data_IF_394070101814
#
_entry.id   IF_394070101814
#
_cell.length_a   1.000
_cell.length_b   1.000
_cell.length_c   1.000
_cell.angle_alpha   90.00
_cell.angle_beta   90.00
_cell.angle_gamma   90.00
#
_symmetry.space_group_name_H-M   'P 1'
#
loop_
_entity.id
_entity.type
_entity.pdbx_description
1 polymer ?
#
# COMPACT_ATOMS: atom_id res chain seq x y z
N UNK A 1 -53.20 8.81 26.83
CA UNK A 1 -52.49 9.81 25.57
C UNK A 1 -51.31 10.53 24.83
N UNK A 2 -50.44 9.36 24.44
CA UNK A 2 -49.02 9.39 23.95
C UNK A 2 -49.28 10.04 22.28
N UNK A 3 -47.96 11.27 22.63
CA UNK A 3 -47.96 11.86 21.23
C UNK A 3 -46.37 12.58 21.51
N UNK A 4 -44.99 11.95 21.53
CA UNK A 4 -44.63 12.04 20.21
C UNK A 4 -44.02 13.55 19.85
N UNK A 5 -42.66 14.07 20.24
CA UNK A 5 -41.86 15.24 20.15
C UNK A 5 -40.62 15.00 19.69
N UNK A 6 -40.49 15.20 18.21
CA UNK A 6 -39.26 14.39 17.71
C UNK A 6 -38.24 15.61 17.11
N UNK A 7 -37.31 15.29 17.99
CA UNK A 7 -35.74 16.09 18.49
C UNK A 7 -34.53 15.73 18.18
N UNK A 8 -34.04 14.90 16.83
CA UNK A 8 -33.04 14.38 16.22
C UNK A 8 -32.38 15.42 15.79
N UNK A 9 -31.58 15.66 16.75
CA UNK A 9 -29.76 16.84 16.11
C UNK A 9 -28.65 15.96 16.04
N UNK A 10 -29.02 15.94 14.77
CA UNK A 10 -27.41 14.90 14.34
C UNK A 10 -26.28 15.80 13.95
N UNK A 11 -25.06 15.68 14.85
CA UNK A 11 -24.16 16.63 14.50
C UNK A 11 -23.22 15.81 13.99
N UNK A 12 -23.05 15.76 12.89
CA UNK A 12 -22.25 15.43 11.81
C UNK A 12 -21.60 16.18 12.39
N UNK A 13 -20.00 15.69 12.86
CA UNK A 13 -18.80 16.62 12.36
C UNK A 13 -18.07 15.93 11.13
N UNK A 14 -17.95 17.07 10.62
CA UNK A 14 -16.39 17.11 9.64
C UNK A 14 -16.06 16.38 9.23
N UNK A 15 -16.29 15.63 8.10
CA UNK A 15 -15.51 14.84 7.50
C UNK A 15 -14.86 15.79 6.22
N UNK A 16 -13.89 16.76 7.05
CA UNK A 16 -13.22 17.48 5.62
C UNK A 16 -12.72 16.36 4.97
N UNK A 17 -12.20 15.49 4.11
CA UNK A 17 -11.34 14.36 3.45
C UNK A 17 -11.53 15.43 2.02
N UNK A 18 -10.76 16.47 2.14
CA UNK A 18 -9.89 16.88 0.91
C UNK A 18 -9.39 15.91 -0.64
N UNK A 19 -10.12 15.98 -0.92
CA UNK A 19 -9.86 14.46 -2.26
C UNK A 19 -9.00 15.24 -3.34
N UNK A 20 -7.77 15.09 -3.37
CA UNK A 20 -7.25 15.07 -4.11
C UNK A 20 -7.27 13.97 -5.09
N UNK A 21 -8.38 13.21 -5.52
CA UNK A 21 -8.81 12.81 -6.48
C UNK A 21 -8.50 13.49 -7.84
N UNK A 22 -7.36 12.97 -8.19
CA UNK A 22 -7.59 12.82 -9.67
C UNK A 22 -8.76 12.44 -10.44
N UNK A 23 -9.52 13.08 -10.86
CA UNK A 23 -10.60 12.25 -11.49
C UNK A 23 -10.48 11.91 -12.55
N UNK A 24 -9.40 11.01 -12.94
CA UNK A 24 -9.60 10.29 -14.17
C UNK A 24 -10.98 9.54 -13.92
N UNK A 25 -11.86 9.49 -14.99
CA UNK A 25 -12.77 8.05 -15.09
C UNK A 25 -13.03 7.35 -15.46
N UNK A 26 -11.62 6.48 -14.80
CA UNK A 26 -11.10 5.14 -14.60
C UNK A 26 -11.91 4.42 -13.90
N UNK A 27 -12.49 2.95 -14.52
CA UNK A 27 -13.31 2.19 -14.05
C UNK A 27 -12.61 0.93 -14.21
N UNK A 28 -12.23 0.60 -12.97
CA UNK A 28 -11.51 -1.25 -12.56
C UNK A 28 -12.36 -1.56 -13.31
N UNK A 29 -11.33 -3.05 -14.31
CA UNK A 29 -11.91 -4.16 -14.89
C UNK A 29 -12.51 -4.59 -14.27
N UNK A 30 -13.26 -5.31 -15.19
CA UNK A 30 -14.71 -6.45 -13.99
C UNK A 30 -13.53 -7.27 -13.81
N UNK A 31 -13.45 -8.57 -12.48
CA UNK A 31 -12.97 -8.90 -12.36
C UNK A 31 -12.85 -11.01 -13.18
N UNK A 32 -11.50 -11.17 -13.19
CA UNK A 32 -11.63 -12.33 -14.16
C UNK A 32 -10.57 -13.50 -13.11
N UNK A 33 -10.76 -14.26 -13.20
CA UNK A 33 -9.87 -15.24 -12.82
C UNK A 33 -8.92 -15.30 -13.92
N UNK A 34 -7.37 -15.90 -12.87
CA UNK A 34 -6.35 -15.93 -13.79
C UNK A 34 -6.26 -17.14 -14.93
N UNK A 35 -7.48 -18.29 -14.44
CA UNK A 35 -7.72 -19.45 -15.32
C UNK A 35 -8.87 -19.14 -16.33
N UNK A 36 -9.14 -18.24 -16.09
CA UNK A 36 -10.18 -17.70 -17.14
C UNK A 36 -9.60 -17.07 -18.40
N UNK A 37 -8.88 -15.94 -18.08
CA UNK A 37 -7.70 -14.96 -18.96
C UNK A 37 -6.54 -16.46 -19.57
N UNK A 38 -6.09 -17.59 -18.78
CA UNK A 38 -5.50 -18.22 -19.39
C UNK A 38 -6.43 -19.19 -20.31
N UNK A 39 -7.47 -19.33 -20.06
CA UNK A 39 -8.31 -20.38 -21.24
C UNK A 39 -8.64 -19.37 -22.53
N UNK A 40 -8.93 -18.08 -22.20
CA UNK A 40 -9.54 -17.22 -23.15
C UNK A 40 -8.79 -17.56 -24.70
N UNK A 41 -8.88 -17.35 -25.72
CA UNK A 41 -8.31 -17.77 -27.23
C UNK A 41 -7.39 -18.14 -27.34
N UNK A 42 -7.54 -19.44 -26.70
CA UNK A 42 -6.47 -20.94 -26.82
C UNK A 42 -6.36 -20.85 -28.43
N UNK A 43 -7.07 -20.64 -29.35
CA UNK A 43 -6.94 -20.80 -30.46
C UNK A 43 -6.08 -19.68 -31.60
N UNK A 44 -5.35 -18.74 -30.76
CA UNK A 44 -4.67 -17.94 -31.21
C UNK A 44 -3.22 -17.88 -30.47
N UNK A 45 -2.62 -18.35 -31.17
CA UNK A 45 -0.46 -18.34 -31.37
C UNK A 45 -0.22 -16.87 -30.79
N UNK A 46 -0.66 -15.78 -30.96
CA UNK A 46 -0.08 -14.37 -30.66
C UNK A 46 -0.25 -14.13 -29.34
N UNK A 47 -1.79 -14.54 -28.71
CA UNK A 47 -2.18 -14.23 -27.94
C UNK A 47 -1.91 -15.34 -26.93
N UNK A 48 -1.50 -16.65 -27.01
CA UNK A 48 -0.95 -17.54 -26.17
C UNK A 48 0.56 -16.87 -25.45
N UNK A 49 1.44 -16.69 -26.53
CA UNK A 49 2.89 -15.71 -26.47
C UNK A 49 2.56 -14.39 -25.34
N UNK A 50 1.50 -13.64 -25.98
CA UNK A 50 1.44 -12.80 -25.10
C UNK A 50 1.28 -12.85 -23.89
N UNK A 51 0.17 -13.62 -23.11
CA UNK A 51 0.07 -14.39 -22.19
C UNK A 51 1.26 -14.91 -21.26
N UNK A 52 1.91 -15.78 -21.84
CA UNK A 52 2.92 -16.67 -21.16
C UNK A 52 4.19 -15.30 -21.09
N UNK A 53 4.41 -13.90 -21.86
CA UNK A 53 5.46 -13.14 -21.90
C UNK A 53 4.88 -12.67 -20.42
N UNK A 54 3.84 -11.88 -19.81
CA UNK A 54 3.15 -11.40 -18.64
C UNK A 54 2.90 -12.26 -17.69
N UNK A 55 2.67 -13.05 -17.82
CA UNK A 55 2.50 -14.20 -16.55
C UNK A 55 3.40 -15.40 -16.47
N UNK A 56 4.33 -15.70 -16.69
CA UNK A 56 5.56 -16.81 -16.84
C UNK A 56 4.34 -17.74 -16.57
N UNK A 57 5.50 -18.76 -15.34
CA UNK A 57 5.06 -19.89 -14.73
C UNK A 57 3.37 -19.77 -14.11
N UNK A 58 2.84 -18.64 -14.15
CA UNK A 58 1.66 -18.41 -13.78
C UNK A 58 0.44 -19.00 -14.95
N UNK A 59 1.15 -19.36 -15.85
CA UNK A 59 -0.03 -19.73 -17.03
C UNK A 59 -0.12 -21.44 -16.55
N UNK A 60 0.78 -21.80 -16.56
CA UNK A 60 0.78 -23.14 -16.00
C UNK A 60 0.10 -24.03 -14.81
N UNK A 61 1.06 -23.08 -13.64
CA UNK A 61 0.73 -23.91 -12.24
C UNK A 61 0.39 -22.72 -11.31
N UNK A 62 -0.87 -22.93 -10.51
CA UNK A 62 -0.90 -21.70 -9.72
C UNK A 62 0.45 -21.48 -8.36
N UNK A 63 0.43 -20.36 -8.63
CA UNK A 63 1.98 -19.73 -8.11
C UNK A 63 1.32 -19.82 -6.46
N UNK A 64 1.89 -20.01 -5.52
CA UNK A 64 1.63 -20.03 -3.76
C UNK A 64 3.27 -20.18 -3.42
N UNK A 65 2.92 -18.94 -2.68
CA UNK A 65 4.73 -18.56 -1.87
C UNK A 65 4.25 -18.65 -0.45
N UNK A 66 3.06 -18.90 0.08
CA UNK A 66 2.72 -19.22 1.58
C UNK A 66 1.20 -19.67 1.58
N UNK A 67 1.20 -20.87 2.14
CA UNK A 67 -0.60 -21.89 1.81
C UNK A 67 -0.90 -21.23 2.93
N UNK A 68 -0.59 -20.24 4.06
CA UNK A 68 -1.10 -20.25 5.32
C UNK A 68 -1.54 -18.82 5.22
N UNK A 69 -1.11 -17.91 4.53
CA UNK A 69 -1.95 -16.69 4.29
C UNK A 69 -2.86 -16.76 2.99
N UNK A 70 -4.34 -16.43 3.15
CA UNK A 70 -5.18 -16.91 2.03
C UNK A 70 -5.12 -15.21 1.21
N UNK A 71 -4.56 -14.48 1.66
CA UNK A 71 -4.39 -13.25 0.55
C UNK A 71 -3.89 -13.66 -0.26
N UNK A 72 -4.27 -12.84 -1.53
CA UNK A 72 -3.60 -12.19 -2.91
C UNK A 72 -2.29 -12.03 -2.73
N UNK A 73 -1.69 -10.82 -1.80
CA UNK A 73 -0.61 -10.06 -1.60
C UNK A 73 -0.09 -10.42 -0.16
N UNK A 74 1.23 -10.65 -0.29
CA UNK A 74 1.83 -10.90 1.23
C UNK A 74 3.02 -9.86 1.28
N UNK A 75 3.11 -8.83 1.90
CA UNK A 75 3.74 -7.58 2.08
C UNK A 75 4.85 -7.86 3.06
N UNK A 76 6.34 -7.77 3.11
CA UNK A 76 7.42 -8.45 3.46
C UNK A 76 7.93 -7.27 4.71
N UNK A 77 8.15 -6.06 3.88
CA UNK A 77 9.08 -5.01 4.59
C UNK A 77 8.23 -3.77 3.81
N UNK A 78 8.82 -2.82 4.26
CA UNK A 78 9.02 -1.35 3.82
C UNK A 78 10.12 -0.71 4.26
N UNK A 79 11.13 -0.19 3.53
CA UNK A 79 12.22 0.34 3.04
C UNK A 79 12.41 1.91 2.72
N UNK A 80 12.81 2.48 4.13
CA UNK A 80 13.01 4.09 3.93
C UNK A 80 14.65 3.91 2.87
N UNK A 81 14.66 4.58 2.01
CA UNK A 81 15.96 4.34 1.04
C UNK A 81 16.08 5.85 1.14
N UNK A 82 17.50 6.17 2.00
CA UNK A 82 18.41 7.51 1.91
C UNK A 82 19.69 7.47 1.40
N UNK A 83 20.08 8.11 0.31
CA UNK A 83 21.74 8.16 -0.18
C UNK A 83 22.83 8.15 0.97
N UNK A 84 23.60 7.21 0.76
CA UNK A 84 24.90 7.86 1.85
C UNK A 84 24.76 7.05 2.87
N UNK A 85 23.43 6.10 3.66
CA UNK A 85 23.08 5.68 4.64
C UNK A 85 22.68 4.33 4.06
N UNK A 86 22.58 3.19 5.27
CA UNK A 86 21.78 1.51 5.51
C UNK A 86 20.39 2.06 5.22
N UNK A 87 19.85 1.38 4.47
CA UNK A 87 18.16 2.06 4.47
C UNK A 87 17.76 0.91 5.94
N UNK A 88 16.66 2.36 6.08
CA UNK A 88 15.73 1.60 7.28
C UNK A 88 15.09 1.23 7.26
N UNK A 89 14.85 -0.81 7.71
CA UNK A 89 13.57 -1.29 7.23
C UNK A 89 13.11 -1.93 8.33
N UNK A 90 11.61 -1.59 7.70
CA UNK A 90 10.63 -2.07 8.33
C UNK A 90 10.06 -3.34 8.43
N UNK A 91 10.49 -4.31 8.89
CA UNK A 91 10.12 -6.08 8.78
C UNK A 91 8.71 -5.99 9.23
N UNK A 92 8.15 -6.37 8.21
CA UNK A 92 6.27 -6.60 7.88
C UNK A 92 5.93 -8.11 8.30
N UNK A 93 7.06 -9.19 8.20
CA UNK A 93 6.98 -10.80 8.20
C UNK A 93 6.48 -11.11 9.10
N UNK A 94 7.32 -10.61 10.21
CA UNK A 94 6.74 -11.08 11.77
C UNK A 94 5.50 -10.23 12.45
N UNK A 95 5.11 -9.96 11.56
CA UNK A 95 3.62 -9.16 12.27
C UNK A 95 3.67 -7.44 12.51
N UNK A 96 2.60 -7.03 12.62
CA UNK A 96 2.52 -5.40 12.53
C UNK A 96 2.35 -4.99 13.84
N UNK A 97 2.13 -5.80 14.95
CA UNK A 97 2.19 -5.32 16.21
C UNK A 97 3.90 -5.20 16.82
N UNK A 98 5.10 -5.93 16.17
CA UNK A 98 5.89 -5.29 16.91
C UNK A 98 6.57 -3.88 15.98
N UNK A 99 5.81 -3.52 15.00
CA UNK A 99 6.37 -2.73 14.25
C UNK A 99 5.43 -1.21 14.91
N UNK A 100 4.17 -1.71 15.59
CA UNK A 100 3.82 0.02 16.26
C UNK A 100 4.44 0.23 17.36
N UNK A 101 4.89 -0.43 18.30
CA UNK A 101 5.61 -0.11 19.29
C UNK A 101 6.87 0.08 18.87
N UNK A 102 7.37 0.30 17.93
CA UNK A 102 8.90 0.74 17.39
C UNK A 102 8.61 2.28 17.32
N UNK A 103 9.26 3.31 17.50
CA UNK A 103 9.96 4.40 16.85
C UNK A 103 11.05 4.82 16.09
N UNK A 104 11.03 4.99 14.96
CA UNK A 104 12.14 5.26 14.31
C UNK A 104 12.54 6.46 14.07
N UNK A 105 13.77 6.95 13.88
CA UNK A 105 14.67 8.36 13.94
C UNK A 105 14.50 8.94 12.35
N UNK A 106 14.15 9.97 12.23
CA UNK A 106 14.10 9.94 10.95
C UNK A 106 14.60 11.60 10.79
N UNK A 107 16.24 11.64 9.62
CA UNK A 107 16.44 13.15 9.84
C UNK A 107 15.19 14.36 9.31
N UNK A 108 15.79 15.68 8.96
CA UNK A 108 14.43 16.18 8.49
C UNK A 108 15.32 17.29 7.38
N UNK A 109 14.81 17.49 6.39
CA UNK A 109 15.42 18.23 4.74
C UNK A 109 15.78 16.77 4.34
N UNK A 110 15.90 15.54 4.44
CA UNK A 110 16.60 14.77 3.85
C UNK A 110 15.79 14.25 2.73
N UNK A 111 16.26 14.40 1.16
CA UNK A 111 15.64 13.13 0.57
C UNK A 111 15.16 11.94 0.67
N UNK A 112 13.97 11.47 0.57
CA UNK A 112 14.13 9.49 0.38
C UNK A 112 12.60 8.89 -0.61
N UNK A 113 13.41 8.00 -0.41
CA UNK A 113 12.08 7.11 -1.13
C UNK A 113 11.66 5.62 -0.29
N UNK A 114 10.33 5.60 -0.72
CA UNK A 114 10.28 4.32 -0.15
C UNK A 114 10.10 3.16 -1.06
N UNK A 115 10.57 2.43 -0.73
CA UNK A 115 10.50 0.98 -1.22
C UNK A 115 9.73 -0.37 -0.51
N UNK A 116 8.77 -1.16 -1.08
CA UNK A 116 7.72 -1.85 -0.13
C UNK A 116 8.15 -3.25 -1.20
N UNK A 117 8.37 -4.43 -0.75
CA UNK A 117 8.73 -5.57 -1.21
C UNK A 117 7.22 -6.32 -0.71
N UNK A 118 6.90 -7.20 -1.65
CA UNK A 118 5.91 -8.24 -1.79
C UNK A 118 6.13 -9.43 -2.52
N UNK A 119 5.01 -10.15 -2.02
CA UNK A 119 4.80 -11.12 -3.01
C UNK A 119 3.56 -11.44 -3.44
N UNK A 120 3.27 -11.54 -4.56
CA UNK A 120 1.96 -12.19 -5.45
C UNK A 120 1.35 -13.23 -5.20
N UNK A 121 0.46 -14.01 -5.24
CA UNK A 121 0.21 -15.07 -5.50
C UNK A 121 -1.58 -15.90 -5.82
N UNK A 122 -1.80 -16.45 -6.64
CA UNK A 122 -2.85 -17.29 -6.44
C UNK A 122 -3.66 -16.37 -7.83
N UNK A 123 -3.61 -15.60 -7.59
CA UNK A 123 -4.48 -14.74 -8.79
C UNK A 123 -3.66 -13.03 -8.70
N UNK A 124 -4.35 -12.53 -10.40
CA UNK A 124 -3.34 -11.37 -10.75
C UNK A 124 -4.58 -10.09 -9.58
N UNK A 125 -3.59 -9.60 -9.57
CA UNK A 125 -3.90 -8.41 -8.67
C UNK A 125 -3.84 -6.73 -9.85
N UNK A 126 -4.88 -6.30 -9.47
CA UNK A 126 -5.40 -5.36 -10.45
C UNK A 126 -5.18 -3.92 -9.75
N UNK A 127 -4.44 -2.76 -9.93
CA UNK A 127 -4.04 -1.61 -9.47
C UNK A 127 -4.10 -1.27 -8.01
N UNK A 128 -2.74 -2.26 -8.00
CA UNK A 128 -2.04 -1.67 -6.24
C UNK A 128 -1.76 -0.69 -5.92
N UNK A 129 -2.50 -0.14 -5.05
CA UNK A 129 -2.08 1.08 -4.28
C UNK A 129 -1.36 0.78 -3.31
N UNK A 130 -0.51 1.83 -2.79
CA UNK A 130 -0.03 1.99 -1.31
C UNK A 130 -0.47 3.52 -1.18
N UNK A 131 -1.55 3.45 0.07
CA UNK A 131 -1.80 4.34 0.84
C UNK A 131 -0.86 4.85 2.20
N UNK A 132 -0.86 6.08 2.13
CA UNK A 132 -0.48 6.64 3.84
C UNK A 132 -1.06 7.32 4.23
N UNK A 133 -1.34 7.48 5.62
CA UNK A 133 -1.86 8.85 6.42
C UNK A 133 -1.02 8.93 7.31
N UNK A 134 -0.24 10.06 7.35
CA UNK A 134 0.56 10.78 8.17
C UNK A 134 0.06 11.78 9.66
N UNK A 135 -0.28 11.65 10.75
CA UNK A 135 -0.40 12.13 12.13
C UNK A 135 0.43 12.79 12.80
N UNK A 136 0.40 13.94 13.30
CA UNK A 136 1.10 14.54 14.18
C UNK A 136 -0.06 15.28 15.49
N UNK A 137 0.42 14.49 16.39
CA UNK A 137 -0.94 15.07 17.70
C UNK A 137 -1.99 14.76 17.54
N UNK A 138 -1.89 13.56 17.15
CA UNK A 138 -3.70 12.75 16.75
C UNK A 138 -4.28 13.55 15.44
N UNK A 139 -4.09 14.71 14.89
CA UNK A 139 -4.30 15.72 13.55
C UNK A 139 -3.44 14.72 12.25
N UNK A 140 -4.66 14.59 11.01
CA UNK A 140 -4.24 14.38 9.65
C UNK A 140 -3.48 15.71 9.59
N UNK A 141 -2.11 15.48 8.79
CA UNK A 141 -1.16 16.30 8.50
C UNK A 141 -1.09 16.11 6.61
N UNK A 142 -0.52 14.81 6.52
CA UNK A 142 -0.73 14.26 4.99
C UNK A 142 -1.81 13.17 4.78
N UNK A 143 -1.62 13.09 3.46
CA UNK A 143 -2.59 11.49 2.50
C UNK A 143 -1.81 11.31 1.14
N UNK A 144 -1.30 10.49 1.14
CA UNK A 144 -0.86 10.24 0.24
C UNK A 144 -1.01 8.39 -0.44
N UNK A 145 -1.34 8.47 -1.47
CA UNK A 145 -2.17 7.18 -2.64
C UNK A 145 -0.76 7.25 -3.98
N UNK A 146 -0.27 6.20 -3.74
CA UNK A 146 0.82 5.70 -4.48
C UNK A 146 0.43 4.82 -5.24
N UNK A 147 -0.06 5.15 -6.99
CA UNK A 147 -0.30 3.53 -8.04
C UNK A 147 1.14 2.51 -7.92
N UNK A 148 0.78 1.58 -7.47
CA UNK A 148 2.16 0.59 -7.65
C UNK A 148 1.84 -0.26 -9.02
N UNK A 149 0.73 -0.49 -9.23
CA UNK A 149 0.33 -1.18 -10.71
C UNK A 149 -0.39 -2.56 -10.69
N UNK A 150 -0.23 -3.37 -11.17
CA UNK A 150 -1.01 -4.46 -11.50
C UNK A 150 0.12 -5.57 -12.03
N UNK A 151 0.00 -6.64 -11.17
CA UNK A 151 1.28 -7.84 -10.66
C UNK A 151 0.71 -9.36 -10.79
N UNK A 152 0.70 -10.13 -11.68
CA UNK A 152 1.05 -11.41 -11.62
C UNK A 152 1.63 -12.19 -10.76
N UNK A 153 0.82 -13.10 -10.59
CA UNK A 153 1.51 -14.18 -9.48
C UNK A 153 2.68 -14.73 -9.99
N UNK A 154 4.02 -14.35 -9.43
CA UNK A 154 5.49 -14.80 -8.86
C UNK A 154 5.44 -15.46 -7.61
N UNK A 155 7.11 -16.10 -7.54
CA UNK A 155 7.47 -17.15 -6.82
C UNK A 155 8.96 -15.90 -6.22
N UNK A 156 8.85 -14.99 -7.42
CA UNK A 156 9.98 -14.17 -6.87
C UNK A 156 9.27 -12.94 -6.23
N UNK A 157 10.14 -12.22 -5.20
CA UNK A 157 10.19 -10.85 -4.51
C UNK A 157 9.54 -10.03 -5.55
N UNK A 158 8.30 -9.30 -5.82
CA UNK A 158 8.47 -7.91 -6.43
C UNK A 158 8.50 -6.93 -5.35
N UNK A 159 8.96 -5.25 -5.81
CA UNK A 159 9.37 -4.37 -5.47
C UNK A 159 8.40 -3.13 -6.38
N UNK A 160 7.83 -2.22 -5.43
CA UNK A 160 7.92 -0.74 -6.07
C UNK A 160 8.86 0.09 -4.99
N UNK A 161 8.94 0.82 -5.59
CA UNK A 161 9.98 2.62 -5.27
C UNK A 161 8.85 3.66 -5.51
N UNK A 162 8.88 4.22 -4.69
CA UNK A 162 7.90 5.47 -4.54
C UNK A 162 8.97 6.53 -5.58
N UNK A 163 8.30 7.66 -6.05
CA UNK A 163 9.15 8.82 -6.49
C UNK A 163 10.17 9.19 -5.11
N UNK A 164 11.09 10.28 -5.69
CA UNK A 164 11.99 11.06 -4.74
C UNK A 164 11.07 11.70 -4.25
N UNK A 165 11.03 12.18 -2.42
CA UNK A 165 10.48 12.54 -1.48
C UNK A 165 11.40 13.31 -0.66
N UNK A 166 10.57 14.53 -0.06
CA UNK A 166 11.48 15.48 0.86
C UNK A 166 10.81 15.49 2.65
N UNK A 167 11.27 14.70 3.49
CA UNK A 167 11.01 15.31 4.92
C UNK A 167 11.27 16.80 4.86
N UNK A 168 10.04 17.16 5.83
CA UNK A 168 9.76 18.70 5.96
C UNK A 168 11.18 18.72 6.75
N UNK A 169 11.53 20.28 7.05
CA UNK A 169 12.43 20.61 7.68
C UNK A 169 12.45 22.15 8.84
N UNK A 170 13.09 22.27 9.97
CA UNK A 170 13.15 22.83 10.78
C UNK A 170 12.44 22.78 12.28
N UNK A 171 12.51 23.81 13.12
CA UNK A 171 11.92 23.38 14.63
C UNK A 171 10.77 23.14 14.46
N UNK A 172 9.73 23.67 13.70
CA UNK A 172 8.51 23.47 13.86
C UNK A 172 7.76 22.19 13.41
N UNK A 173 8.65 21.24 12.60
CA UNK A 173 8.19 20.38 11.83
C UNK A 173 8.61 19.18 12.52
N UNK A 174 9.80 18.99 12.86
CA UNK A 174 10.38 18.45 14.09
C UNK A 174 9.51 17.75 15.25
N UNK A 175 9.81 16.24 15.48
CA UNK A 175 8.41 15.62 16.78
C UNK A 175 8.28 14.27 16.47
N UNK A 176 7.30 14.12 17.05
CA UNK A 176 6.96 12.50 17.08
C UNK A 176 5.79 12.45 15.55
N UNK A 177 5.27 11.41 14.96
CA UNK A 177 4.92 11.64 13.68
C UNK A 177 4.01 9.61 13.40
N UNK A 178 3.00 9.80 13.58
CA UNK A 178 2.50 8.25 13.71
C UNK A 178 1.82 8.51 11.82
N UNK A 179 2.38 7.07 11.40
CA UNK A 179 2.09 6.42 10.15
C UNK A 179 1.20 5.55 9.48
N UNK A 180 -0.11 5.57 9.35
CA UNK A 180 -0.98 4.71 9.26
C UNK A 180 -0.95 4.09 7.41
N UNK A 181 -0.53 3.25 7.27
CA UNK A 181 -0.17 2.46 5.85
C UNK A 181 -1.32 1.51 5.73
N UNK A 182 -1.61 1.14 4.67
CA UNK A 182 -2.62 0.36 3.53
C UNK A 182 -2.13 0.12 2.33
N UNK A 183 -1.88 -1.45 2.33
CA UNK A 183 -1.72 -1.83 0.98
C UNK A 183 -3.04 -2.41 0.26
N UNK A 184 -3.81 -1.93 -0.63
CA UNK A 184 -5.14 -2.72 -1.45
C UNK A 184 -4.83 -1.97 -2.65
N UNK A 185 -6.17 -2.63 -3.46
CA UNK A 185 -6.23 -2.61 -4.87
C UNK A 185 -7.03 -2.04 -6.08
N UNK A 186 -7.53 -2.00 -6.37
CA UNK A 186 -8.63 -1.56 -7.35
C UNK A 186 -9.98 -2.65 -6.81
N UNK A 187 -9.92 -3.69 -6.05
CA UNK A 187 -11.16 -4.06 -6.21
C UNK A 187 -11.54 -4.38 -4.40
N UNK A 188 -10.89 -2.87 -3.96
CA UNK A 188 -10.57 -2.97 -2.33
C UNK A 188 -10.07 -3.72 -1.27
N UNK A 189 -9.29 -5.12 -1.40
CA UNK A 189 -9.02 -5.83 -0.83
C UNK A 189 -8.13 -5.19 -0.29
N UNK A 190 -8.03 -5.59 1.42
CA UNK A 190 -7.01 -5.11 2.23
C UNK A 190 -6.22 -6.11 2.55
N UNK A 191 -4.79 -5.80 1.59
CA UNK A 191 -3.88 -6.83 1.73
C UNK A 191 -2.95 -6.48 3.00
N UNK A 192 -2.56 -5.57 3.37
CA UNK A 192 -2.03 -5.33 4.77
C UNK A 192 -2.36 -3.88 4.89
N UNK A 193 -2.35 -3.77 6.51
CA UNK A 193 -2.73 -2.54 7.33
C UNK A 193 -1.99 -2.43 8.44
N UNK A 194 -1.49 -1.64 8.64
CA UNK A 194 -0.14 -1.04 9.48
C UNK A 194 -0.06 0.12 10.05
N UNK A 195 0.31 -0.41 11.65
CA UNK A 195 0.92 1.59 12.05
C UNK A 195 2.10 1.42 12.38
N UNK A 196 2.75 2.39 12.20
CA UNK A 196 3.99 2.82 12.91
C UNK A 196 4.61 4.22 13.00
N UNK A 197 5.51 4.56 13.64
CA UNK A 197 6.00 6.44 14.36
C UNK A 197 6.86 6.52 14.04
N UNK A 198 7.56 7.67 13.95
CA UNK A 198 8.90 7.93 13.47
C UNK A 198 9.32 9.72 14.06
N UNK A 199 9.94 9.98 14.49
CA UNK A 199 10.31 11.14 15.42
C UNK A 199 11.35 11.57 14.34
N UNK A 200 10.98 12.77 13.63
CA UNK A 200 11.58 13.58 13.14
C UNK A 200 12.61 14.57 13.85
N UNK A 201 13.71 14.58 13.51
CA UNK A 201 15.00 15.03 14.18
C UNK A 201 15.97 16.34 13.29
N UNK A 202 16.93 17.14 13.95
CA UNK A 202 17.91 17.71 13.07
C UNK A 202 18.99 16.83 12.29
N UNK A 203 19.51 15.86 13.55
CA UNK A 203 20.04 14.79 13.35
C UNK A 203 19.74 13.55 13.28
N UNK A 204 20.24 12.01 12.72
CA UNK A 204 20.07 10.71 12.97
C UNK A 204 20.07 10.52 14.51
N UNK A 205 20.77 11.13 15.40
CA UNK A 205 20.96 10.67 16.47
C UNK A 205 20.04 11.83 17.80
#
# INVERSE_FOLDING_TARGET
MSAEDNSKNNSNADNNDGGDEMNLNYKPPAEKSLSDIVSADKDDESLMKYKESLLGKAVQDVVIVDETNPKRVIVKALSLLVDGRPDMVIDLSQGVESVKKKVYTIKDGIEYRIKIDFFVQREIVTGLKFQQKIYRHGMKVLKTINMVGSYAPKHELQSYTTPVEEMPSGMLSRGTYTVKSLFTDDDNNEHLKWEWSFELKKDWD
#
